data_IF_984357311884
#
_entry.id   IF_984357311884
#
_cell.length_a   1.000
_cell.length_b   1.000
_cell.length_c   1.000
_cell.angle_alpha   90.00
_cell.angle_beta   90.00
_cell.angle_gamma   90.00
#
_symmetry.space_group_name_H-M   'P 1'
#
loop_
_entity.id
_entity.type
_entity.pdbx_description
1 polymer ?
#
# COMPACT_ATOMS: atom_id res chain seq x y z
N UNK A 1 4.15 17.11 -15.09
CA UNK A 1 3.39 17.99 -13.23
C UNK A 1 3.30 16.47 -12.74
N UNK A 2 4.06 15.53 -12.28
CA UNK A 2 3.75 14.02 -12.00
C UNK A 2 2.22 14.07 -10.52
N UNK A 3 1.73 13.53 -11.06
CA UNK A 3 0.04 13.50 -10.67
C UNK A 3 0.31 11.95 -9.37
N UNK A 4 0.90 12.38 -7.67
CA UNK A 4 0.51 11.70 -6.56
C UNK A 4 -0.01 11.64 -5.96
N UNK A 5 -0.30 10.08 -5.33
CA UNK A 5 -1.35 9.89 -4.31
C UNK A 5 -0.32 9.56 -2.83
N UNK A 6 -0.40 10.31 -1.69
CA UNK A 6 -0.30 9.91 -0.79
C UNK A 6 -1.71 9.39 0.31
N UNK A 7 -1.40 8.03 0.59
CA UNK A 7 -1.95 7.32 1.64
C UNK A 7 -1.63 6.91 2.80
N UNK A 8 -1.94 7.46 4.24
CA UNK A 8 -1.08 7.24 5.03
C UNK A 8 -2.19 6.56 6.23
N UNK A 9 -1.80 6.06 7.24
CA UNK A 9 -2.21 5.61 8.65
C UNK A 9 -2.70 6.60 9.76
N UNK A 10 -3.79 6.19 9.63
CA UNK A 10 -4.51 7.61 10.78
C UNK A 10 -4.25 6.56 12.11
N UNK A 11 -3.80 7.41 12.84
CA UNK A 11 -3.70 6.99 14.37
C UNK A 11 -3.85 7.48 15.31
N UNK A 12 -4.54 7.43 16.15
CA UNK A 12 -5.32 7.52 17.41
C UNK A 12 -4.16 8.02 18.37
N UNK A 13 -3.00 7.47 18.12
CA UNK A 13 -2.07 7.36 19.58
C UNK A 13 -1.06 8.77 19.22
N UNK A 14 -1.12 9.39 17.89
CA UNK A 14 -0.38 10.70 17.51
C UNK A 14 0.99 9.80 16.80
N UNK A 15 1.54 8.60 16.85
CA UNK A 15 2.63 8.35 16.66
C UNK A 15 3.12 8.29 15.43
N UNK A 16 2.44 8.66 14.72
CA UNK A 16 3.20 8.71 12.82
C UNK A 16 2.43 10.18 12.34
N UNK A 17 2.17 11.15 13.35
CA UNK A 17 1.92 12.33 13.30
C UNK A 17 3.14 13.53 12.88
N UNK A 18 4.41 13.39 13.08
CA UNK A 18 4.89 13.72 13.37
C UNK A 18 6.00 13.48 11.81
N UNK A 19 6.08 12.04 11.26
CA UNK A 19 6.15 11.45 10.07
C UNK A 19 5.44 11.88 8.80
N UNK A 20 4.26 12.04 9.25
CA UNK A 20 2.81 12.59 8.14
C UNK A 20 3.38 14.04 7.82
N UNK A 21 3.93 14.61 8.92
CA UNK A 21 3.94 16.26 8.58
C UNK A 21 5.62 16.28 7.77
N UNK A 22 6.01 15.41 8.19
CA UNK A 22 7.48 15.78 7.80
C UNK A 22 7.52 15.37 5.71
N UNK A 23 6.58 14.49 5.75
CA UNK A 23 6.66 13.62 4.09
C UNK A 23 5.25 14.84 3.51
N UNK A 24 4.88 15.38 4.17
CA UNK A 24 3.72 16.59 3.63
C UNK A 24 5.02 17.94 3.35
N UNK A 25 5.67 18.10 4.36
CA UNK A 25 6.05 19.51 4.00
C UNK A 25 7.45 19.09 2.91
N UNK A 26 7.75 18.26 2.57
CA UNK A 26 8.56 17.36 1.45
C UNK A 26 7.81 17.78 0.13
N UNK A 27 6.39 17.21 0.42
CA UNK A 27 5.40 17.40 -0.93
C UNK A 27 5.18 18.36 -1.28
N UNK A 28 5.02 19.47 -0.17
CA UNK A 28 4.54 20.83 -0.39
C UNK A 28 5.75 21.62 -1.07
N UNK A 29 7.18 21.66 -0.93
CA UNK A 29 8.21 22.11 -1.17
C UNK A 29 8.38 21.83 -2.54
N UNK A 30 8.05 20.72 -3.49
CA UNK A 30 8.13 20.10 -5.04
C UNK A 30 6.64 20.36 -5.48
N UNK A 31 5.90 21.46 -4.83
CA UNK A 31 4.31 21.44 -5.58
C UNK A 31 4.32 22.09 -6.74
N UNK A 32 5.53 22.75 -7.73
CA UNK A 32 5.64 22.98 -9.07
C UNK A 32 5.88 21.70 -10.02
N UNK A 33 6.28 21.34 -9.38
CA UNK A 33 6.92 19.88 -10.50
C UNK A 33 5.46 18.18 -10.18
N UNK A 34 5.19 18.72 -9.00
CA UNK A 34 3.82 17.30 -8.61
C UNK A 34 2.68 18.06 -8.20
N UNK A 35 1.59 17.23 -8.19
CA UNK A 35 0.05 17.29 -7.77
C UNK A 35 0.13 16.31 -6.56
N UNK A 36 -0.02 16.41 -5.47
CA UNK A 36 -0.53 15.63 -4.63
C UNK A 36 -1.91 15.73 -4.01
N UNK A 37 -2.52 14.17 -3.89
CA UNK A 37 -3.73 14.03 -2.97
C UNK A 37 -3.42 13.45 -2.30
N UNK A 38 -3.73 13.95 -0.96
CA UNK A 38 -3.82 13.03 0.40
C UNK A 38 -4.76 12.13 0.79
N UNK A 39 -4.72 11.03 1.03
CA UNK A 39 -6.00 10.35 1.89
C UNK A 39 -5.63 9.42 2.75
N UNK A 40 -6.47 9.21 3.62
CA UNK A 40 -6.21 8.61 4.93
C UNK A 40 -7.16 6.83 4.35
N UNK A 41 -5.87 5.73 4.95
CA UNK A 41 -6.27 4.95 4.66
C UNK A 41 -7.83 3.93 4.46
N UNK A 42 -8.29 4.53 5.48
CA UNK A 42 -9.63 4.15 5.84
C UNK A 42 -10.70 5.17 4.80
N UNK A 43 -9.99 5.94 4.12
CA UNK A 43 -11.33 6.68 3.00
C UNK A 43 -10.78 6.20 1.42
N UNK A 44 -9.37 5.50 1.85
CA UNK A 44 -9.06 5.85 0.09
C UNK A 44 -10.02 4.44 -0.67
N UNK A 45 -10.39 4.61 -1.50
CA UNK A 45 -10.97 3.83 -2.77
C UNK A 45 -10.27 3.66 -4.22
N UNK A 46 -10.59 2.49 -4.39
CA UNK A 46 -9.89 2.38 -6.26
C UNK A 46 -10.04 3.11 -7.52
N UNK A 47 -11.07 4.01 -6.99
CA UNK A 47 -11.03 5.29 -7.99
C UNK A 47 -9.64 6.24 -7.84
N UNK A 48 -9.27 6.26 -6.22
CA UNK A 48 -8.20 7.25 -6.38
C UNK A 48 -6.68 6.95 -6.69
N UNK A 49 -6.61 5.71 -7.31
CA UNK A 49 -5.62 5.18 -7.69
C UNK A 49 -5.54 5.17 -9.23
N UNK A 50 -6.31 5.24 -9.55
CA UNK A 50 -6.68 5.32 -11.11
C UNK A 50 -5.55 6.82 -11.74
N UNK A 51 -4.54 6.36 -12.69
CA UNK A 51 -4.16 7.44 -13.39
C UNK A 51 -3.21 8.35 -12.35
N UNK A 52 -1.93 7.52 -11.25
CA UNK A 52 -1.44 7.88 -10.53
C UNK A 52 -0.27 7.76 -11.31
N UNK A 53 0.60 8.80 -11.58
CA UNK A 53 2.32 8.49 -11.82
C UNK A 53 3.13 8.22 -10.25
N UNK A 54 3.07 7.83 -9.27
CA UNK A 54 3.28 7.40 -8.15
C UNK A 54 2.16 7.51 -6.85
N UNK A 55 2.31 6.13 -6.11
CA UNK A 55 1.79 6.36 -5.30
C UNK A 55 2.35 6.11 -3.83
N UNK A 56 2.74 6.44 -2.86
CA UNK A 56 3.02 7.18 -1.50
C UNK A 56 2.19 6.09 -0.57
N UNK A 57 2.59 5.26 0.13
CA UNK A 57 2.30 4.69 1.28
C UNK A 57 3.02 5.22 2.32
N UNK A 58 2.69 5.82 3.41
CA UNK A 58 3.06 6.37 4.99
C UNK A 58 2.68 5.41 5.68
N UNK A 59 3.36 4.48 6.43
CA UNK A 59 2.51 3.53 7.29
C UNK A 59 3.71 2.61 7.52
N UNK A 60 3.22 1.43 8.01
CA UNK A 60 3.95 0.36 8.29
C UNK A 60 3.35 -0.75 6.96
N UNK A 61 4.33 -2.06 7.18
CA UNK A 61 3.51 -3.48 5.69
C UNK A 61 2.53 -3.53 5.81
N UNK A 62 1.71 -3.30 7.21
CA UNK A 62 0.05 -3.34 7.15
C UNK A 62 -0.53 -2.42 6.92
N UNK A 63 -0.13 -1.04 6.40
CA UNK A 63 -0.71 -0.37 5.02
C UNK A 63 -0.62 -0.60 4.17
N UNK A 64 0.51 -0.86 3.88
CA UNK A 64 0.30 -1.27 2.04
C UNK A 64 -0.54 -2.21 1.92
N UNK A 65 -0.37 -3.66 2.37
CA UNK A 65 -1.10 -4.45 2.18
C UNK A 65 -2.07 -4.94 2.28
N UNK A 66 -2.88 -3.72 3.14
CA UNK A 66 -4.65 -3.51 3.00
C UNK A 66 -4.97 -2.77 2.17
N UNK A 67 -4.04 -2.03 1.08
CA UNK A 67 -4.62 -1.26 0.11
C UNK A 67 -4.09 -1.95 -1.28
N UNK A 68 -3.11 -2.62 -1.14
CA UNK A 68 -2.41 -3.18 -2.23
C UNK A 68 -3.67 -3.74 -3.53
N UNK A 69 -4.83 -4.78 -3.11
CA UNK A 69 -5.81 -4.72 -3.67
C UNK A 69 -6.47 -3.55 -4.42
N UNK A 70 -6.69 -2.54 -4.08
CA UNK A 70 -6.82 -1.39 -4.87
C UNK A 70 -6.16 -0.82 -5.76
N UNK A 71 -4.56 -1.30 -6.01
CA UNK A 71 -3.96 -0.75 -7.09
C UNK A 71 -3.52 -2.01 -8.37
N UNK A 72 -3.99 -1.24 -9.10
CA UNK A 72 -3.35 -1.74 -10.76
C UNK A 72 -1.46 -2.33 -10.57
N UNK A 73 -1.42 -2.97 -11.98
CA UNK A 73 -0.36 -3.54 -11.99
C UNK A 73 0.96 -2.61 -12.40
N UNK A 74 0.71 -1.32 -13.20
CA UNK A 74 1.16 -0.69 -13.69
C UNK A 74 1.64 0.61 -12.34
N UNK A 75 1.01 0.86 -12.11
CA UNK A 75 1.20 2.11 -11.07
C UNK A 75 2.09 1.80 -9.61
N UNK A 76 3.16 2.58 -9.86
CA UNK A 76 4.41 2.64 -9.14
C UNK A 76 3.94 2.41 -7.42
N UNK A 77 4.25 2.41 -7.08
CA UNK A 77 4.17 2.20 -5.38
C UNK A 77 5.54 2.61 -4.30
N UNK A 78 5.83 3.05 -3.55
CA UNK A 78 6.38 3.98 -2.73
C UNK A 78 6.51 3.91 -1.29
N UNK A 79 6.54 2.72 -0.64
CA UNK A 79 6.48 2.38 1.03
C UNK A 79 7.56 3.08 1.76
N UNK A 80 6.98 3.73 2.64
CA UNK A 80 7.82 4.81 3.55
C UNK A 80 7.09 4.72 5.02
N UNK A 81 8.29 4.13 5.75
CA UNK A 81 7.82 3.27 6.97
C UNK A 81 7.92 4.72 8.04
N UNK A 82 7.05 4.81 8.51
CA UNK A 82 6.43 5.92 9.46
C UNK A 82 6.98 5.48 10.74
N UNK A 83 7.20 4.65 11.08
CA UNK A 83 7.59 3.83 12.21
C UNK A 83 8.47 2.85 12.34
N UNK A 84 9.34 3.04 11.95
CA UNK A 84 10.63 1.67 12.01
C UNK A 84 10.84 1.04 13.16
N UNK A 85 11.08 -0.38 13.15
CA UNK A 85 11.16 -1.33 14.19
C UNK A 85 13.02 -0.81 14.41
N UNK A 86 13.73 -0.26 13.92
CA UNK A 86 15.07 0.42 14.35
C UNK A 86 14.86 1.17 15.24
N UNK A 87 14.01 1.84 15.45
CA UNK A 87 13.65 2.93 16.38
C UNK A 87 12.38 2.73 17.82
N UNK A 88 11.90 1.58 17.47
CA UNK A 88 11.10 1.34 18.52
C UNK A 88 10.71 0.04 18.28
N UNK A 89 10.92 -1.11 19.66
CA UNK A 89 10.47 -2.72 19.01
C UNK A 89 9.51 -2.94 18.66
N UNK A 90 7.97 -1.64 18.69
CA UNK A 90 6.53 -2.30 18.77
C UNK A 90 6.51 -1.73 17.11
N UNK A 91 7.70 -0.83 16.55
CA UNK A 91 7.64 -0.28 14.72
C UNK A 91 7.35 -1.64 14.06
N UNK A 92 7.43 -0.80 12.50
CA UNK A 92 7.23 -2.10 11.60
C UNK A 92 8.46 -2.45 10.76
N UNK A 93 8.60 -4.01 10.50
CA UNK A 93 9.80 -4.28 10.08
C UNK A 93 10.25 -3.57 8.11
N UNK A 94 8.66 -2.91 8.48
CA UNK A 94 9.38 -2.39 6.60
C UNK A 94 9.69 -3.19 5.68
N UNK A 95 8.97 -4.56 5.39
CA UNK A 95 9.44 -5.37 4.63
C UNK A 95 9.32 -5.29 3.21
N UNK A 96 8.10 -4.16 3.07
CA UNK A 96 7.88 -3.27 1.83
C UNK A 96 7.87 -1.80 1.81
N UNK A 97 8.87 -1.55 2.68
CA UNK A 97 9.20 0.04 3.49
C UNK A 97 10.70 -0.03 2.75
N UNK A 98 11.17 0.68 1.81
CA UNK A 98 12.57 0.80 1.18
C UNK A 98 12.88 2.10 1.55
N UNK A 99 12.11 2.84 2.24
CA UNK A 99 12.05 4.26 2.93
C UNK A 99 11.90 4.31 4.02
N UNK A 100 12.19 5.52 4.40
CA UNK A 100 11.89 6.05 5.76
C UNK A 100 11.68 7.50 5.96
N UNK A 101 10.78 8.37 6.71
CA UNK A 101 11.14 9.69 6.73
C UNK A 101 12.48 10.31 6.91
N UNK A 102 13.60 10.06 7.03
CA UNK A 102 14.87 10.88 6.61
C UNK A 102 15.42 10.54 5.36
N UNK A 103 15.13 9.47 4.37
CA UNK A 103 15.61 9.08 3.48
C UNK A 103 14.47 9.99 2.30
N UNK A 104 13.51 9.75 2.46
CA UNK A 104 12.51 10.14 1.57
C UNK A 104 12.64 11.11 0.74
N UNK A 105 13.21 12.63 1.11
CA UNK A 105 13.29 13.56 0.01
C UNK A 105 14.19 12.60 -1.33
N UNK A 106 15.04 12.06 -0.82
CA UNK A 106 16.11 11.79 -1.95
C UNK A 106 14.91 10.39 -2.87
N UNK A 107 14.40 9.80 -2.08
CA UNK A 107 14.18 8.63 -2.68
C UNK A 107 13.09 8.78 -3.67
N UNK A 108 12.36 9.52 -2.73
CA UNK A 108 11.08 10.72 -4.14
C UNK A 108 11.79 11.14 -5.24
N UNK A 109 13.08 11.86 -5.22
CA UNK A 109 13.75 12.40 -6.03
C UNK A 109 14.19 11.28 -7.58
N UNK A 110 14.44 10.09 -6.64
CA UNK A 110 14.64 9.35 -7.65
C UNK A 110 14.14 8.60 -8.03
N UNK A 111 12.30 8.08 -7.52
CA UNK A 111 11.04 8.27 -7.92
C UNK A 111 10.68 8.89 -9.10
N UNK A 112 10.39 9.89 -8.67
CA UNK A 112 10.40 10.79 -10.09
C UNK A 112 11.26 10.83 -11.19
N UNK A 113 12.17 10.71 -10.87
CA UNK A 113 13.30 11.17 -12.16
C UNK A 113 13.58 10.11 -12.44
N UNK A 114 12.84 8.62 -12.40
CA UNK A 114 13.02 7.58 -12.91
C UNK A 114 14.10 6.75 -12.85
N UNK A 115 15.34 7.45 -11.60
CA UNK A 115 16.02 6.43 -11.13
C UNK A 115 16.16 5.55 -9.76
N UNK A 116 15.12 5.24 -9.41
CA UNK A 116 14.60 4.38 -8.78
C UNK A 116 14.63 2.97 -8.85
N UNK A 117 15.05 1.83 -8.52
CA UNK A 117 15.18 1.08 -8.84
C UNK A 117 13.52 0.47 -8.31
N UNK A 118 13.24 -0.58 -9.03
CA UNK A 118 11.83 -0.54 -9.15
C UNK A 118 11.74 -2.56 -9.22
N UNK A 119 11.17 -2.84 -8.34
CA UNK A 119 10.76 -4.25 -7.76
C UNK A 119 9.70 -4.72 -8.12
N UNK A 120 9.10 -5.90 -8.78
CA UNK A 120 7.61 -6.30 -9.47
C UNK A 120 7.55 -7.71 -8.46
N UNK A 121 6.35 -7.51 -7.32
CA UNK A 121 5.88 -7.89 -6.38
C UNK A 121 4.71 -9.04 -7.29
N UNK A 122 5.16 -10.41 -7.20
CA UNK A 122 3.52 -10.88 -7.46
C UNK A 122 2.60 -11.02 -6.38
N UNK A 123 1.19 -10.69 -6.91
CA UNK A 123 0.10 -11.01 -6.34
C UNK A 123 -0.76 -12.06 -6.46
N UNK A 124 -1.57 -12.58 -5.25
CA UNK A 124 -2.32 -13.86 -5.50
C UNK A 124 -3.69 -13.56 -6.09
N UNK A 125 -4.27 -14.28 -7.05
CA UNK A 125 -5.28 -14.14 -6.90
C UNK A 125 -6.20 -15.52 -7.42
N UNK A 126 -7.20 -15.50 -6.83
CA UNK A 126 -8.20 -16.91 -7.00
C UNK A 126 -8.87 -16.55 -8.18
N UNK A 127 -9.74 -17.56 -8.82
CA UNK A 127 -11.05 -18.06 -9.78
C UNK A 127 -11.91 -18.76 -9.07
N UNK A 128 -12.87 -18.17 -8.68
CA UNK A 128 -14.19 -19.07 -7.77
C UNK A 128 -14.79 -19.84 -8.81
N UNK A 129 -15.07 -20.93 -9.31
CA UNK A 129 -16.33 -21.45 -9.90
C UNK A 129 -17.26 -22.17 -8.97
N UNK A 130 -18.57 -21.53 -9.56
CA UNK A 130 -19.65 -21.61 -8.50
C UNK A 130 -20.41 -23.28 -8.93
N UNK A 131 -21.31 -23.85 -8.53
CA UNK A 131 -21.99 -25.31 -8.76
C UNK A 131 -23.03 -24.67 -9.97
N UNK A 132 -23.31 -23.71 -10.20
CA UNK A 132 -24.22 -22.67 -10.91
C UNK A 132 -23.59 -22.68 -12.71
N UNK A 133 -21.88 -22.71 -12.62
CA UNK A 133 -21.25 -22.55 -13.38
C UNK A 133 -20.12 -20.45 -13.91
N UNK A 134 -21.17 -20.43 -12.21
CA UNK A 134 -20.40 -18.50 -12.69
C UNK A 134 -18.78 -18.67 -11.97
N UNK A 135 -18.20 -17.75 -12.70
CA UNK A 135 -16.86 -17.63 -12.36
C UNK A 135 -16.67 -16.37 -12.01
N UNK A 136 -15.81 -16.23 -10.65
CA UNK A 136 -16.15 -14.93 -9.84
C UNK A 136 -14.41 -15.19 -9.47
N UNK A 137 -13.73 -13.72 -9.92
CA UNK A 137 -12.11 -13.02 -9.43
C UNK A 137 -12.09 -12.41 -8.03
N UNK A 138 -11.28 -12.73 -7.39
CA UNK A 138 -10.94 -12.09 -6.50
C UNK A 138 -10.19 -10.76 -6.86
N UNK A 139 -10.24 -10.07 -5.71
CA UNK A 139 -9.63 -8.99 -6.10
C UNK A 139 -7.64 -9.73 -5.68
N UNK A 140 -6.68 -9.03 -6.30
CA UNK A 140 -5.24 -9.24 -6.19
C UNK A 140 -4.89 -9.57 -4.50
N UNK A 141 -4.34 -10.46 -4.03
CA UNK A 141 -3.30 -10.39 -2.83
C UNK A 141 -2.29 -10.30 -2.98
N UNK A 142 -1.66 -9.10 -2.13
CA UNK A 142 -0.31 -9.58 -1.58
C UNK A 142 0.47 -11.01 -0.66
N UNK A 143 -0.18 -10.94 0.51
CA UNK A 143 0.09 -12.13 1.53
C UNK A 143 -0.62 -13.49 1.01
N UNK A 144 -1.80 -13.01 1.60
CA UNK A 144 -2.77 -14.45 1.55
C UNK A 144 -4.21 -14.27 1.17
N UNK A 145 -5.00 -15.30 0.51
CA UNK A 145 -5.89 -15.95 0.32
C UNK A 145 -6.98 -16.33 1.35
N UNK A 146 -7.85 -15.94 2.30
CA UNK A 146 -8.55 -16.73 3.69
C UNK A 146 -9.69 -17.15 2.32
N UNK A 147 -9.94 -18.88 2.56
CA UNK A 147 -11.00 -19.39 2.20
C UNK A 147 -11.87 -20.18 3.71
N UNK A 148 -12.79 -19.53 3.69
CA UNK A 148 -13.75 -19.79 5.05
C UNK A 148 -14.64 -19.63 4.91
N UNK A 149 -15.50 -20.20 5.71
CA UNK A 149 -17.35 -20.60 6.39
C UNK A 149 -17.44 -18.81 6.60
N UNK A 150 -18.89 -18.72 5.78
CA UNK A 150 -19.12 -17.00 6.63
C UNK A 150 -19.70 -17.40 7.87
N UNK A 151 -20.04 -18.20 8.46
CA UNK A 151 -20.68 -18.62 9.85
C UNK A 151 -19.43 -18.81 10.37
N UNK A 152 -19.46 -17.97 11.66
CA UNK A 152 -18.21 -17.86 12.50
C UNK A 152 -18.29 -19.29 12.99
N UNK A 153 -18.85 -20.34 13.77
CA UNK A 153 -18.89 -21.79 14.25
C UNK A 153 -19.07 -22.85 13.23
N UNK A 154 -19.09 -22.56 11.93
CA UNK A 154 -19.08 -23.89 11.28
C UNK A 154 -18.25 -23.82 10.47
N UNK A 155 -17.37 -25.17 10.45
CA UNK A 155 -16.29 -25.53 10.12
C UNK A 155 -16.20 -25.64 8.55
N UNK A 156 -14.91 -24.74 8.30
CA UNK A 156 -14.68 -24.75 6.81
C UNK A 156 -13.94 -26.04 6.19
N UNK A 157 -14.56 -26.51 5.18
CA UNK A 157 -13.89 -27.85 4.37
C UNK A 157 -13.66 -27.84 3.22
N UNK A 158 -11.80 -27.88 2.71
CA UNK A 158 -11.23 -28.00 1.68
C UNK A 158 -10.43 -29.19 1.03
N UNK A 159 -10.69 -29.27 -0.34
CA UNK A 159 -9.49 -30.26 -1.11
C UNK A 159 -8.85 -29.86 -1.65
N UNK A 160 -7.20 -29.85 -1.74
CA UNK A 160 -6.61 -29.54 -2.09
C UNK A 160 -6.23 -30.59 -3.29
N UNK A 161 -6.04 -30.39 -4.80
CA UNK A 161 -5.12 -31.65 -5.33
C UNK A 161 -3.97 -30.73 -6.17
N UNK A 162 -2.95 -31.23 -6.05
CA UNK A 162 -1.77 -30.98 -6.45
C UNK A 162 -1.65 -31.86 -8.03
#
# INVERSE_FOLDING_TARGET
MADVLLVYKKNFEGVHDESLESVKNVLNSKSSTIRVDIRAREQVRRADFIGRDLVIVLGGDGTLTSISHNIDSNTPVMGVNSHPRSDDPDGSFGFYMDCDVETFENDLEAALSGKAIVNRLPRLQATIETTSGNKIKTDPAMNDLLIANTHQYAPSKSVSYT
#
